data_IF_672118149492
#
_entry.id   IF_672118149492
#
_cell.length_a   1.000
_cell.length_b   1.000
_cell.length_c   1.000
_cell.angle_alpha   90.00
_cell.angle_beta   90.00
_cell.angle_gamma   90.00
#
_symmetry.space_group_name_H-M   'P 1'
#
loop_
_entity.id
_entity.type
_entity.pdbx_description
1 polymer ?
#
# COMPACT_ATOMS: atom_id res chain seq x y z
N UNK A 1 -29.24 -32.03 -60.18
CA UNK A 1 -28.86 -31.13 -61.01
C UNK A 1 -30.65 -30.21 -61.28
N UNK A 2 -31.05 -29.03 -60.54
CA UNK A 2 -30.20 -28.58 -60.23
C UNK A 2 -30.26 -27.70 -58.34
N UNK A 3 -30.04 -26.99 -58.21
CA UNK A 3 -30.42 -25.88 -56.96
C UNK A 3 -30.54 -24.25 -57.25
N UNK A 4 -30.88 -23.51 -56.23
CA UNK A 4 -31.44 -22.07 -56.26
C UNK A 4 -32.83 -22.08 -57.01
N UNK A 5 -33.68 -21.68 -56.73
CA UNK A 5 -34.09 -20.36 -55.24
C UNK A 5 -35.27 -20.48 -55.06
N UNK A 6 -35.94 -19.51 -54.50
CA UNK A 6 -35.85 -18.08 -53.92
C UNK A 6 -36.28 -18.23 -52.45
N UNK A 7 -37.57 -17.03 -51.95
CA UNK A 7 -37.81 -16.41 -50.91
C UNK A 7 -39.26 -15.57 -51.81
N UNK A 8 -40.21 -15.80 -50.27
CA UNK A 8 -40.89 -14.32 -50.53
C UNK A 8 -41.86 -14.49 -49.11
N UNK A 9 -41.97 -13.38 -48.08
CA UNK A 9 -43.14 -12.59 -47.62
C UNK A 9 -43.97 -13.94 -46.98
N UNK A 10 -45.01 -13.34 -45.45
CA UNK A 10 -45.87 -13.35 -45.07
C UNK A 10 -45.86 -13.08 -43.28
N UNK A 11 -46.89 -11.74 -43.50
CA UNK A 11 -46.37 -11.20 -41.99
C UNK A 11 -46.97 -11.81 -40.25
N UNK A 12 -46.49 -11.48 -39.64
CA UNK A 12 -48.02 -11.33 -38.08
C UNK A 12 -47.12 -12.11 -37.39
N UNK A 13 -45.78 -10.78 -36.65
CA UNK A 13 -46.39 -10.74 -34.65
C UNK A 13 -45.46 -9.78 -34.69
N UNK A 14 -46.09 -8.83 -33.90
CA UNK A 14 -45.45 -7.67 -33.02
C UNK A 14 -44.47 -8.36 -32.12
N UNK A 15 -43.32 -7.89 -32.11
CA UNK A 15 -42.00 -7.18 -30.52
C UNK A 15 -41.67 -5.95 -31.25
N UNK A 16 -42.55 -5.26 -30.68
CA UNK A 16 -42.14 -3.70 -30.77
C UNK A 16 -41.01 -3.24 -29.97
N UNK A 17 -39.70 -2.78 -30.04
CA UNK A 17 -38.57 -2.37 -29.88
C UNK A 17 -38.42 -0.85 -29.86
N UNK A 18 -38.55 -0.48 -28.53
CA UNK A 18 -38.54 0.81 -28.64
C UNK A 18 -37.19 1.78 -28.65
N UNK A 19 -37.05 2.38 -29.78
CA UNK A 19 -36.02 3.05 -30.15
C UNK A 19 -34.51 3.28 -29.44
N UNK A 20 -33.19 3.10 -30.07
CA UNK A 20 -32.03 3.04 -29.72
C UNK A 20 -31.62 4.06 -28.97
N UNK A 21 -31.88 4.04 -27.28
CA UNK A 21 -31.18 5.12 -26.74
C UNK A 21 -29.83 4.70 -27.21
N UNK A 22 -28.82 6.22 -27.66
CA UNK A 22 -27.65 6.11 -27.84
C UNK A 22 -27.38 6.52 -26.76
N UNK A 23 -27.25 5.99 -25.37
CA UNK A 23 -26.31 5.85 -24.60
C UNK A 23 -25.13 5.70 -24.91
N UNK A 24 -23.96 6.12 -25.34
CA UNK A 24 -22.86 6.51 -25.19
C UNK A 24 -22.53 6.53 -23.37
N UNK A 25 -22.67 5.68 -22.82
CA UNK A 25 -21.90 5.10 -21.77
C UNK A 25 -20.26 5.18 -22.36
N UNK A 26 -19.96 6.90 -22.56
CA UNK A 26 -18.51 6.88 -23.05
C UNK A 26 -17.31 6.30 -21.80
N UNK A 27 -17.65 5.43 -21.25
CA UNK A 27 -17.48 4.56 -20.23
C UNK A 27 -16.23 5.19 -19.60
N UNK A 28 -15.84 5.86 -18.83
CA UNK A 28 -15.01 6.38 -17.99
C UNK A 28 -14.02 5.29 -17.12
N UNK A 29 -13.96 4.33 -17.82
CA UNK A 29 -12.56 4.00 -17.85
C UNK A 29 -11.27 5.12 -18.93
N UNK A 30 -11.22 6.00 -18.39
CA UNK A 30 -9.78 6.34 -17.73
C UNK A 30 -8.53 5.45 -18.04
N UNK A 31 -7.88 5.08 -18.90
CA UNK A 31 -6.66 4.48 -18.85
C UNK A 31 -5.98 4.49 -17.77
N UNK A 32 -5.86 4.12 -16.72
CA UNK A 32 -5.38 4.59 -15.53
C UNK A 32 -3.88 3.65 -15.66
N UNK A 33 -2.95 4.57 -16.19
CA UNK A 33 -1.72 4.38 -16.19
C UNK A 33 -1.48 3.57 -15.23
N UNK A 34 -1.01 2.17 -15.47
CA UNK A 34 -0.73 0.60 -14.28
C UNK A 34 0.81 1.30 -14.21
N UNK A 35 1.09 1.38 -12.98
CA UNK A 35 2.75 1.83 -12.16
C UNK A 35 3.28 0.54 -13.33
N UNK A 36 4.26 1.22 -14.24
CA UNK A 36 4.83 0.49 -14.97
C UNK A 36 5.79 -0.45 -14.56
N UNK A 37 6.35 -0.57 -14.96
CA UNK A 37 7.51 -1.91 -14.35
C UNK A 37 8.75 -1.51 -13.33
N UNK A 38 9.14 -0.25 -13.35
CA UNK A 38 9.15 0.63 -12.31
C UNK A 38 8.91 0.75 -10.24
N UNK A 39 7.52 0.47 -10.99
CA UNK A 39 6.53 0.91 -9.26
C UNK A 39 6.54 -0.31 -9.19
N UNK A 40 6.57 -1.90 -10.28
CA UNK A 40 6.65 -3.25 -9.48
C UNK A 40 8.04 -3.12 -8.82
N UNK A 41 9.50 -2.87 -9.46
CA UNK A 41 10.12 -3.22 -8.97
C UNK A 41 10.34 -2.34 -7.39
N UNK A 42 10.19 -1.14 -7.39
CA UNK A 42 10.31 -0.45 -6.13
C UNK A 42 9.34 -1.06 -4.64
N UNK A 43 8.28 -1.27 -5.11
CA UNK A 43 7.44 -2.53 -4.21
C UNK A 43 8.30 -3.84 -3.72
N UNK A 44 8.60 -4.02 -4.67
CA UNK A 44 9.10 -5.52 -5.05
C UNK A 44 10.42 -5.63 -4.11
N UNK A 45 11.12 -4.45 -4.10
CA UNK A 45 12.48 -4.40 -3.74
C UNK A 45 12.29 -3.97 -2.02
N UNK A 46 11.35 -3.35 -1.72
CA UNK A 46 10.63 -3.07 -0.68
C UNK A 46 10.19 -4.25 0.15
N UNK A 47 9.55 -4.92 -0.31
CA UNK A 47 8.89 -6.33 0.28
C UNK A 47 9.95 -7.24 0.61
N UNK A 48 11.43 -7.19 -0.45
CA UNK A 48 11.78 -7.97 0.05
C UNK A 48 13.10 -7.46 1.24
N UNK A 49 12.97 -6.32 0.94
CA UNK A 49 14.14 -5.60 2.04
C UNK A 49 13.20 -5.70 3.90
N UNK A 50 11.32 -5.96 3.46
CA UNK A 50 10.87 -5.32 4.81
C UNK A 50 11.07 -6.99 5.53
N UNK A 51 10.54 -8.32 4.80
CA UNK A 51 11.04 -9.82 4.91
C UNK A 51 12.16 -9.97 5.06
N UNK A 52 13.34 -9.62 4.87
CA UNK A 52 14.62 -9.52 5.30
C UNK A 52 15.11 -9.13 6.57
N UNK A 53 14.58 -8.14 6.69
CA UNK A 53 15.11 -7.20 8.40
C UNK A 53 14.04 -7.99 8.85
N UNK A 54 13.02 -8.30 8.72
CA UNK A 54 11.90 -8.94 10.06
C UNK A 54 12.96 -10.29 10.38
N UNK A 55 13.62 -11.24 8.98
CA UNK A 55 14.01 -13.07 9.55
C UNK A 55 15.62 -12.57 10.27
N UNK A 56 15.90 -11.66 9.96
CA UNK A 56 17.53 -11.15 10.59
C UNK A 56 17.08 -10.71 12.10
N UNK A 57 15.89 -9.85 12.39
CA UNK A 57 16.01 -8.82 13.56
C UNK A 57 15.38 -10.68 14.67
N UNK A 58 14.54 -10.98 13.74
CA UNK A 58 13.70 -12.83 14.84
C UNK A 58 14.61 -14.05 14.96
N UNK A 59 15.59 -13.51 14.19
CA UNK A 59 16.70 -14.84 14.69
C UNK A 59 17.94 -14.07 15.49
N UNK A 60 18.16 -12.95 15.51
CA UNK A 60 18.83 -12.35 16.38
C UNK A 60 18.31 -12.57 17.78
N UNK A 61 16.53 -12.39 17.99
CA UNK A 61 16.16 -12.16 18.76
C UNK A 61 16.17 -13.41 19.51
N UNK A 62 15.40 -14.74 18.61
CA UNK A 62 15.73 -15.71 19.62
C UNK A 62 16.93 -16.31 19.89
N UNK A 63 17.74 -16.05 19.42
CA UNK A 63 19.36 -16.15 19.54
C UNK A 63 19.91 -15.78 21.22
N UNK A 64 19.42 -14.29 20.95
CA UNK A 64 19.70 -13.91 22.46
C UNK A 64 18.80 -14.28 23.82
N UNK A 65 17.31 -14.39 23.14
CA UNK A 65 16.33 -15.08 24.40
C UNK A 65 17.02 -16.42 25.05
N UNK A 66 17.56 -17.12 24.07
CA UNK A 66 17.75 -18.64 24.37
C UNK A 66 18.96 -18.83 24.58
N UNK A 67 20.33 -18.16 24.18
CA UNK A 67 21.60 -17.90 24.60
C UNK A 67 22.43 -17.49 25.90
N UNK A 68 21.61 -15.78 25.53
CA UNK A 68 22.25 -15.18 26.43
C UNK A 68 21.73 -15.45 27.87
N UNK A 69 19.98 -14.92 27.87
CA UNK A 69 18.86 -14.82 28.54
C UNK A 69 18.47 -16.37 29.15
N UNK A 70 19.33 -17.50 28.53
CA UNK A 70 18.65 -18.87 29.22
C UNK A 70 17.66 -19.01 29.47
N UNK A 71 16.28 -18.38 28.53
CA UNK A 71 15.28 -19.08 29.00
C UNK A 71 14.84 -19.81 27.69
N UNK A 72 13.75 -20.84 28.87
CA UNK A 72 13.60 -22.35 27.52
C UNK A 72 12.74 -21.69 26.47
N UNK A 73 12.82 -22.03 25.33
CA UNK A 73 12.57 -21.70 23.90
C UNK A 73 10.76 -21.11 24.01
N UNK A 74 9.86 -21.97 24.73
CA UNK A 74 8.48 -22.18 24.72
C UNK A 74 8.53 -20.47 25.38
N UNK A 75 9.35 -20.03 26.29
CA UNK A 75 8.51 -18.63 26.83
C UNK A 75 9.33 -17.91 26.13
N UNK A 76 10.71 -17.61 25.28
CA UNK A 76 11.35 -16.81 24.09
C UNK A 76 9.83 -16.63 23.23
N UNK A 77 9.27 -17.68 22.62
CA UNK A 77 8.56 -17.82 21.79
C UNK A 77 7.21 -16.87 22.13
N UNK A 78 6.53 -17.03 23.59
CA UNK A 78 5.56 -16.39 24.12
C UNK A 78 5.94 -14.46 23.98
N UNK A 79 7.37 -14.48 24.39
CA UNK A 79 7.59 -12.66 24.20
C UNK A 79 8.16 -12.00 22.63
N UNK A 80 8.31 -13.12 21.76
CA UNK A 80 7.95 -13.00 20.20
C UNK A 80 7.08 -12.64 19.95
N UNK A 81 6.10 -13.89 20.17
CA UNK A 81 4.52 -13.40 19.41
C UNK A 81 3.93 -12.46 20.29
N UNK A 82 3.76 -12.00 21.73
CA UNK A 82 3.51 -10.68 22.11
C UNK A 82 4.17 -9.74 21.17
N UNK A 83 5.34 -9.32 20.81
CA UNK A 83 5.53 -8.22 19.97
C UNK A 83 5.34 -8.09 18.81
N UNK A 84 4.89 -9.51 18.20
CA UNK A 84 4.49 -9.27 16.95
C UNK A 84 2.74 -9.06 16.68
N UNK A 85 2.49 -9.25 17.86
CA UNK A 85 0.88 -8.92 17.83
C UNK A 85 1.22 -7.43 18.56
N UNK A 86 2.10 -6.62 18.80
CA UNK A 86 2.33 -5.46 19.10
C UNK A 86 2.72 -4.55 17.67
N UNK A 87 3.50 -5.44 17.17
CA UNK A 87 3.81 -4.39 15.69
C UNK A 87 2.34 -4.69 14.59
N UNK A 88 1.65 -5.19 14.48
CA UNK A 88 0.61 -5.61 14.20
C UNK A 88 -0.85 -4.32 14.14
N UNK A 89 -0.57 -3.82 15.96
CA UNK A 89 -0.76 -2.70 16.25
C UNK A 89 -0.84 -1.46 15.39
N UNK A 90 1.02 -1.18 15.33
CA UNK A 90 1.17 -0.52 15.13
C UNK A 90 0.92 0.73 13.72
N UNK A 91 0.25 -0.05 12.14
CA UNK A 91 -0.53 0.63 11.63
C UNK A 91 -2.03 0.87 12.05
N UNK A 92 -2.64 0.70 12.87
CA UNK A 92 -3.70 0.72 13.32
C UNK A 92 -3.76 2.18 14.03
N UNK A 93 -2.58 2.01 14.76
CA UNK A 93 -2.16 3.29 15.61
C UNK A 93 -1.95 4.18 14.48
N UNK A 94 -0.95 4.08 13.28
CA UNK A 94 -0.27 5.11 12.42
C UNK A 94 -1.53 5.78 11.69
N UNK A 95 -2.33 4.54 11.71
CA UNK A 95 -3.80 5.12 10.83
C UNK A 95 -4.43 6.13 11.33
N UNK A 96 -4.88 5.93 12.48
CA UNK A 96 -5.30 6.63 13.43
C UNK A 96 -4.70 7.81 14.14
N UNK A 97 -3.44 8.22 13.78
CA UNK A 97 -2.21 9.41 14.31
C UNK A 97 -2.53 9.92 12.70
N UNK A 98 -2.36 9.48 11.21
CA UNK A 98 -1.69 9.57 10.26
C UNK A 98 -3.99 10.49 9.63
N UNK A 99 -4.38 9.87 9.75
CA UNK A 99 -6.29 10.77 9.69
C UNK A 99 -6.48 12.08 10.95
N UNK A 100 -5.80 11.93 11.98
CA UNK A 100 -5.42 12.96 13.02
C UNK A 100 -4.86 13.92 12.33
N UNK A 101 -3.43 13.22 11.41
CA UNK A 101 -2.72 14.57 11.12
C UNK A 101 -3.09 14.91 9.67
N UNK A 102 -4.00 15.09 8.99
CA UNK A 102 -4.10 15.31 8.39
C UNK A 102 -4.13 16.71 7.49
N UNK A 103 -4.17 17.59 8.66
CA UNK A 103 -4.47 18.99 7.94
C UNK A 103 -2.46 19.79 7.93
N UNK A 104 -1.70 19.03 8.73
CA UNK A 104 -0.32 19.66 9.57
C UNK A 104 0.57 18.87 9.22
N UNK A 105 1.14 17.66 9.11
CA UNK A 105 2.21 16.96 8.73
C UNK A 105 3.24 17.50 8.15
N UNK A 106 3.11 18.87 7.33
CA UNK A 106 3.86 19.80 6.67
C UNK A 106 4.44 20.73 7.35
N UNK A 107 3.82 21.22 8.53
CA UNK A 107 4.35 22.35 9.52
C UNK A 107 5.53 21.37 10.28
N UNK A 108 5.17 20.31 11.07
CA UNK A 108 5.70 19.04 11.57
C UNK A 108 7.36 19.07 10.61
N UNK A 109 7.37 19.14 9.30
CA UNK A 109 8.70 19.23 8.55
C UNK A 109 9.36 20.62 8.63
N UNK A 110 8.35 21.41 8.71
CA UNK A 110 8.78 22.79 8.87
C UNK A 110 9.58 23.30 9.70
N UNK A 111 9.12 22.89 11.20
CA UNK A 111 9.22 22.91 12.57
C UNK A 111 10.19 22.06 12.71
N UNK A 112 11.03 21.11 11.91
CA UNK A 112 12.37 20.27 12.29
C UNK A 112 13.07 21.02 11.58
N UNK A 113 12.71 21.45 10.62
CA UNK A 113 13.89 22.11 9.43
C UNK A 113 14.50 23.72 10.20
N UNK A 114 13.71 24.29 10.30
CA UNK A 114 13.86 25.68 11.21
C UNK A 114 14.68 25.09 12.44
N UNK A 115 14.49 23.80 13.61
CA UNK A 115 15.39 23.49 14.43
C UNK A 115 16.55 23.53 14.06
N UNK A 116 16.78 22.61 13.06
CA UNK A 116 17.85 22.26 12.65
C UNK A 116 18.66 23.24 12.22
N UNK A 117 18.34 24.67 11.72
CA UNK A 117 19.24 25.42 10.81
C UNK A 117 19.34 26.69 12.26
N UNK A 118 17.92 26.57 13.32
CA UNK A 118 18.96 27.53 14.68
C UNK A 118 20.20 26.80 15.33
N UNK A 119 19.82 25.07 15.15
CA UNK A 119 21.22 24.58 16.34
C UNK A 119 22.27 24.58 15.24
N UNK A 120 22.47 25.02 13.80
CA UNK A 120 23.70 25.51 13.13
C UNK A 120 24.52 26.70 13.02
N UNK A 121 22.98 27.20 13.80
CA UNK A 121 23.55 29.07 13.41
C UNK A 121 24.24 29.60 14.92
N UNK A 122 23.29 29.03 15.99
CA UNK A 122 23.71 29.27 17.24
C UNK A 122 25.39 28.82 17.68
N UNK A 123 26.09 27.48 17.24
CA UNK A 123 27.66 27.79 17.81
C UNK A 123 28.50 28.69 16.77
N UNK A 124 27.66 29.20 15.46
CA UNK A 124 28.63 30.11 14.83
C UNK A 124 28.64 31.32 15.57
N UNK A 125 27.56 32.03 16.26
CA UNK A 125 27.41 32.78 17.16
C UNK A 125 28.25 33.14 18.41
N UNK A 126 28.54 31.99 18.66
CA UNK A 126 29.31 31.91 20.33
C UNK A 126 30.76 31.33 20.28
N UNK A 127 31.72 31.84 18.82
CA UNK A 127 33.03 31.36 18.19
C UNK A 127 33.42 32.56 17.78
N UNK A 128 33.05 34.23 18.06
CA UNK A 128 33.90 34.68 17.67
C UNK A 128 34.08 35.92 18.48
#
# INVERSE_FOLDING_TARGET
MAMELQDNNGEGSSYSSPQLLDKGIGDGISSKTLGGFRTLLFIFVTEIGERFSYIDFHSNLITYLTQQLNLPLVSAFKIITNFNGSKNFTPLIGALIADSFSENFRTLIIGILIFQLVIKILPLQLNL
#
